data_IF_342842439463
#
_entry.id   IF_342842439463
#
_cell.length_a   1.000
_cell.length_b   1.000
_cell.length_c   1.000
_cell.angle_alpha   90.00
_cell.angle_beta   90.00
_cell.angle_gamma   90.00
#
_symmetry.space_group_name_H-M   'P 1'
#
loop_
_entity.id
_entity.type
_entity.pdbx_description
1 polymer ?
#
# COMPACT_ATOMS: atom_id res chain seq x y z
N UNK A 1 -2.56 -20.61 -5.65
CA UNK A 1 -3.14 -19.20 -6.27
C UNK A 1 -4.12 -18.85 -4.86
N UNK A 2 -4.85 -19.81 -4.48
CA UNK A 2 -5.62 -19.07 -3.26
C UNK A 2 -5.60 -18.37 -2.41
N UNK A 3 -4.11 -18.18 -2.21
CA UNK A 3 -3.52 -17.17 -1.39
C UNK A 3 -3.65 -15.35 -1.40
N UNK A 4 -4.02 -15.51 -2.83
CA UNK A 4 -4.10 -14.32 -3.42
C UNK A 4 -5.19 -14.09 -3.72
N UNK A 5 -6.49 -14.69 -3.85
CA UNK A 5 -7.88 -14.79 -4.03
C UNK A 5 -8.80 -13.93 -3.68
N UNK A 6 -8.02 -13.27 -2.39
CA UNK A 6 -8.42 -12.04 -1.59
C UNK A 6 -7.55 -10.87 -2.12
N UNK A 7 -6.74 -10.84 -2.65
CA UNK A 7 -5.87 -9.56 -2.96
C UNK A 7 -6.40 -9.06 -4.75
N UNK A 8 -6.92 -7.55 -4.48
CA UNK A 8 -7.56 -7.33 -6.52
C UNK A 8 -6.27 -7.15 -6.95
N UNK A 9 -5.17 -6.83 -6.42
CA UNK A 9 -3.70 -7.08 -7.37
C UNK A 9 -3.46 -8.24 -7.54
N UNK A 10 -3.87 -9.42 -7.25
CA UNK A 10 -3.11 -10.74 -7.24
C UNK A 10 -1.36 -10.74 -7.20
N UNK A 11 -1.23 -10.04 -6.07
CA UNK A 11 0.14 -9.95 -5.89
C UNK A 11 0.47 -9.72 -4.23
N UNK A 12 1.37 -10.03 -3.79
CA UNK A 12 1.46 -9.70 -1.99
C UNK A 12 2.22 -8.37 -2.58
N UNK A 13 1.95 -7.35 -1.29
CA UNK A 13 2.88 -6.08 -1.37
C UNK A 13 4.27 -6.50 -0.86
N UNK A 14 5.23 -6.03 -1.35
CA UNK A 14 6.48 -5.92 -1.27
C UNK A 14 7.31 -4.82 -0.47
N UNK A 15 8.21 -4.94 0.56
CA UNK A 15 8.55 -4.07 1.07
C UNK A 15 9.65 -2.72 0.35
N UNK A 16 9.55 -3.07 -0.62
CA UNK A 16 9.67 -1.60 -1.53
C UNK A 16 8.48 -1.03 -1.96
N UNK A 17 7.30 -1.66 -2.09
CA UNK A 17 6.31 -0.52 -2.41
C UNK A 17 5.87 0.54 -0.92
N UNK A 18 5.96 -0.14 -0.12
CA UNK A 18 5.74 0.44 1.38
C UNK A 18 6.90 1.57 1.04
N UNK A 19 8.41 1.39 0.89
CA UNK A 19 9.32 2.10 0.80
C UNK A 19 8.90 3.37 -0.25
N UNK A 20 8.97 2.94 -0.91
CA UNK A 20 8.28 3.82 -2.08
C UNK A 20 6.96 5.19 -1.76
N UNK A 21 6.08 4.49 -1.03
CA UNK A 21 5.05 5.58 -0.83
C UNK A 21 5.58 6.23 0.20
N UNK A 22 6.35 5.85 1.42
CA UNK A 22 7.14 6.58 2.56
C UNK A 22 7.90 7.75 1.88
N UNK A 23 9.00 7.07 1.11
CA UNK A 23 9.67 7.96 0.19
C UNK A 23 9.12 9.74 -0.59
N UNK A 24 7.61 9.23 -1.08
CA UNK A 24 7.01 10.15 -2.14
C UNK A 24 6.47 11.02 -0.99
N UNK A 25 5.95 10.19 0.63
CA UNK A 25 5.45 10.90 1.51
C UNK A 25 5.86 12.16 2.06
N UNK A 26 7.41 12.03 2.33
CA UNK A 26 8.17 12.35 2.93
C UNK A 26 9.26 13.66 1.89
N UNK A 27 9.09 14.00 0.67
CA UNK A 27 8.96 14.74 -0.26
C UNK A 27 8.13 16.04 -0.39
N UNK A 28 8.88 17.16 -1.09
CA UNK A 28 7.79 18.34 -0.74
C UNK A 28 6.55 18.07 -1.91
N UNK A 29 6.21 16.90 -2.67
CA UNK A 29 5.32 16.79 -3.48
C UNK A 29 4.65 16.20 -2.63
N UNK A 30 4.17 15.86 -1.40
CA UNK A 30 3.24 15.51 -0.63
C UNK A 30 3.37 16.21 0.63
N UNK A 31 3.97 18.11 0.84
CA UNK A 31 3.69 18.29 1.51
C UNK A 31 2.24 19.56 2.41
N UNK A 32 1.23 18.80 0.97
CA UNK A 32 -0.50 19.01 1.88
C UNK A 32 -1.16 18.05 2.40
N UNK A 33 -0.38 16.63 2.16
CA UNK A 33 -0.66 15.66 2.85
C UNK A 33 -0.81 15.25 4.36
N UNK A 34 -1.83 15.38 5.41
CA UNK A 34 -1.78 15.35 6.68
C UNK A 34 -2.67 14.49 6.96
N UNK A 35 -2.75 13.75 8.29
CA UNK A 35 -3.99 13.19 8.83
C UNK A 35 -4.70 12.29 8.37
N UNK A 36 -3.69 11.58 7.16
CA UNK A 36 -4.12 10.40 6.33
C UNK A 36 -3.63 9.12 6.87
N UNK A 37 -4.42 7.96 6.91
CA UNK A 37 -4.08 6.78 6.97
C UNK A 37 -3.77 6.50 5.33
N UNK A 38 -2.38 6.14 4.41
CA UNK A 38 -2.52 5.65 3.32
C UNK A 38 -2.36 4.25 3.30
N UNK A 39 -2.99 3.20 3.05
CA UNK A 39 -3.28 1.97 2.80
C UNK A 39 -2.14 1.92 1.75
N UNK A 40 -1.10 0.68 1.89
CA UNK A 40 -0.19 -0.07 0.93
C UNK A 40 -0.35 -1.70 0.85
N UNK A 41 -1.47 -1.93 0.58
CA UNK A 41 -1.82 -3.92 0.87
C UNK A 41 -2.56 -4.30 -0.12
N UNK A 42 -2.26 -3.83 -1.38
CA UNK A 42 -2.62 -4.99 -2.56
C UNK A 42 -4.35 -4.91 -2.74
N UNK A 43 -4.87 -3.98 -2.15
CA UNK A 43 -6.36 -4.11 -1.74
C UNK A 43 -6.66 -5.43 -1.15
N UNK A 44 -6.52 -5.74 0.13
CA UNK A 44 -6.93 -6.82 1.10
C UNK A 44 -8.43 -6.87 1.44
N UNK A 45 -9.20 -7.87 0.68
CA UNK A 45 -10.62 -7.29 1.03
C UNK A 45 -11.30 -7.84 2.37
N UNK A 46 -10.63 -9.31 2.81
CA UNK A 46 -10.91 -10.12 4.06
C UNK A 46 -9.64 -10.38 4.35
N UNK A 47 -9.63 -10.12 6.25
CA UNK A 47 -8.80 -10.46 6.61
C UNK A 47 -9.27 -12.36 7.27
N UNK A 48 -9.08 -13.71 6.85
CA UNK A 48 -9.41 -14.68 7.14
C UNK A 48 -8.19 -15.16 8.30
#
# INVERSE_FOLDING_TARGET
>A
MLALANQSMKAFTTAEQVAATAVFLASDAARSISGQAIPVDGDSQNAS
#
